data_IF_323021092464
#
_entry.id   IF_323021092464
#
_cell.length_a   1.000
_cell.length_b   1.000
_cell.length_c   1.000
_cell.angle_alpha   90.00
_cell.angle_beta   90.00
_cell.angle_gamma   90.00
#
_symmetry.space_group_name_H-M   'P 1'
#
loop_
_entity.id
_entity.type
_entity.pdbx_description
1 polymer ?
#
# COMPACT_ATOMS: atom_id res chain seq x y z
N UNK A 1 -2.30 10.74 -26.43
CA UNK A 1 -2.06 9.94 -25.95
C UNK A 1 -3.67 9.22 -25.38
N UNK A 2 -3.57 7.90 -25.85
CA UNK A 2 -4.95 6.96 -25.03
C UNK A 2 -4.75 6.41 -23.89
N UNK A 3 -6.08 6.28 -23.81
CA UNK A 3 -6.52 5.53 -22.39
C UNK A 3 -5.50 4.45 -21.57
N UNK A 4 -5.05 4.07 -22.52
CA UNK A 4 -4.39 2.59 -22.04
C UNK A 4 -3.11 2.74 -21.91
N UNK A 5 -2.74 3.71 -22.86
CA UNK A 5 -1.09 4.40 -22.68
C UNK A 5 -1.19 4.97 -21.41
N UNK A 6 -2.08 6.05 -21.19
CA UNK A 6 -2.44 6.71 -19.72
C UNK A 6 -2.02 5.91 -18.32
N UNK A 7 -2.95 4.89 -18.77
CA UNK A 7 -3.23 4.20 -17.63
C UNK A 7 -1.59 3.10 -17.60
N UNK A 8 -0.86 2.85 -17.98
CA UNK A 8 0.13 2.10 -18.53
C UNK A 8 1.45 3.34 -17.55
N UNK A 9 1.42 3.99 -18.34
CA UNK A 9 2.33 4.83 -17.81
C UNK A 9 2.00 5.82 -16.45
N UNK A 10 1.02 5.73 -15.70
CA UNK A 10 0.86 5.89 -14.60
C UNK A 10 1.02 4.82 -13.32
N UNK A 11 0.66 3.78 -14.00
CA UNK A 11 1.25 2.84 -13.08
C UNK A 11 2.76 2.58 -12.85
N UNK A 12 3.08 2.70 -14.10
CA UNK A 12 5.10 2.66 -14.23
C UNK A 12 5.32 3.62 -13.07
N UNK A 13 4.56 5.02 -13.16
CA UNK A 13 5.16 5.92 -12.29
C UNK A 13 5.18 6.03 -11.07
N UNK A 14 3.84 6.14 -10.63
CA UNK A 14 3.12 5.33 -9.19
C UNK A 14 2.66 4.21 -8.97
N UNK A 15 3.63 3.27 -8.88
CA UNK A 15 2.94 1.72 -8.45
C UNK A 15 2.36 1.42 -7.51
N UNK A 16 1.27 0.61 -7.47
CA UNK A 16 1.01 0.27 -5.70
C UNK A 16 -0.49 1.15 -5.88
N UNK A 17 -1.22 1.35 -6.95
CA UNK A 17 -2.44 2.15 -7.03
C UNK A 17 -3.99 1.18 -6.98
N UNK A 18 -4.53 1.16 -6.41
CA UNK A 18 -6.08 0.18 -6.59
C UNK A 18 -6.66 0.66 -7.92
N UNK A 19 -7.34 0.10 -7.88
CA UNK A 19 -8.56 0.49 -9.49
C UNK A 19 -9.09 1.92 -9.00
N UNK A 20 -9.49 1.66 -8.04
CA UNK A 20 -10.35 3.22 -7.30
C UNK A 20 -9.18 4.44 -7.45
N UNK A 21 -8.04 4.13 -6.96
CA UNK A 21 -6.91 5.19 -6.70
C UNK A 21 -6.74 5.88 -8.27
N UNK A 22 -6.64 4.82 -9.23
CA UNK A 22 -6.23 5.13 -11.00
C UNK A 22 -7.06 5.84 -11.22
N UNK A 23 -8.91 5.40 -11.18
CA UNK A 23 -10.16 5.78 -12.01
C UNK A 23 -9.79 7.57 -11.03
N UNK A 24 -10.00 7.40 -9.92
CA UNK A 24 -9.70 9.10 -9.32
C UNK A 24 -8.84 9.70 -10.04
N UNK A 25 -7.20 9.03 -10.32
CA UNK A 25 -6.38 10.37 -10.65
C UNK A 25 -6.33 10.41 -12.27
N UNK A 26 -6.74 9.42 -13.05
CA UNK A 26 -6.50 10.03 -14.47
C UNK A 26 -8.31 10.31 -14.54
N UNK A 27 -9.17 10.07 -14.00
CA UNK A 27 -10.66 10.18 -14.77
C UNK A 27 -11.16 9.94 -15.80
N UNK A 28 -10.60 8.42 -15.45
CA UNK A 28 -11.15 7.55 -16.70
C UNK A 28 -12.30 6.63 -15.75
N UNK A 29 -13.54 6.16 -16.86
CA UNK A 29 -14.39 5.36 -16.39
C UNK A 29 -13.92 4.02 -16.03
N UNK A 30 -14.27 3.91 -14.21
CA UNK A 30 -13.99 2.36 -14.26
C UNK A 30 -14.27 1.11 -14.69
N UNK A 31 -15.16 1.13 -15.80
CA UNK A 31 -15.30 0.12 -16.83
C UNK A 31 -13.96 -0.29 -18.24
N UNK A 32 -13.82 1.35 -18.12
CA UNK A 32 -12.50 1.54 -19.03
C UNK A 32 -11.31 1.07 -19.03
N UNK A 33 -11.19 1.63 -17.73
CA UNK A 33 -10.01 0.93 -16.96
C UNK A 33 -10.16 -0.22 -16.79
N UNK A 34 -10.91 -1.08 -16.02
CA UNK A 34 -10.76 -2.56 -16.12
C UNK A 34 -10.46 -2.92 -17.15
N UNK A 35 -11.40 -2.74 -19.14
CA UNK A 35 -10.91 -3.25 -19.84
C UNK A 35 -9.43 -3.19 -20.21
N UNK A 36 -8.50 -1.82 -20.01
CA UNK A 36 -7.25 -1.70 -20.31
C UNK A 36 -6.38 -2.25 -19.28
N UNK A 37 -7.14 -2.80 -18.20
CA UNK A 37 -6.04 -3.58 -17.25
C UNK A 37 -6.08 -4.78 -17.51
N UNK A 38 -6.97 -5.39 -18.03
CA UNK A 38 -6.85 -6.84 -18.39
C UNK A 38 -6.61 -6.88 -19.42
N UNK A 39 -6.18 -5.99 -20.81
CA UNK A 39 -5.65 -5.96 -21.77
C UNK A 39 -4.03 -6.00 -21.43
N UNK A 40 -3.47 -4.82 -20.64
CA UNK A 40 -2.05 -4.55 -20.43
C UNK A 40 -1.31 -6.02 -19.39
N UNK A 41 -2.18 -6.53 -19.12
CA UNK A 41 -2.14 -7.79 -17.70
C UNK A 41 -1.99 -8.98 -19.00
N UNK A 42 -2.74 -9.16 -20.05
CA UNK A 42 -2.80 -10.09 -20.96
C UNK A 42 -1.65 -10.08 -21.98
N UNK A 43 -1.15 -8.49 -21.82
CA UNK A 43 0.25 -8.42 -22.68
C UNK A 43 1.20 -8.30 -21.53
N UNK A 44 1.61 -8.67 -20.63
CA UNK A 44 2.50 -8.79 -19.80
C UNK A 44 2.65 -7.64 -19.35
N UNK A 45 2.57 -6.93 -19.49
CA UNK A 45 3.28 -5.08 -19.30
C UNK A 45 3.10 -4.52 -17.84
N UNK A 46 2.24 -5.30 -17.16
CA UNK A 46 1.56 -5.17 -15.75
C UNK A 46 1.18 -6.41 -14.80
N UNK A 47 1.25 -6.78 -13.89
CA UNK A 47 0.39 -7.43 -12.94
C UNK A 47 -0.24 -6.63 -11.64
N UNK A 48 -1.27 -7.69 -11.21
CA UNK A 48 -1.97 -7.26 -9.92
C UNK A 48 -1.90 -8.38 -9.02
N UNK A 49 -1.71 -7.84 -8.15
CA UNK A 49 -1.33 -8.78 -6.54
C UNK A 49 -2.39 -8.12 -5.39
N UNK A 50 -2.73 -9.21 -4.67
CA UNK A 50 -3.61 -8.88 -3.44
C UNK A 50 -2.57 -8.58 -2.07
N UNK A 51 -2.55 -7.37 -1.59
CA UNK A 51 -1.85 -7.70 -0.18
C UNK A 51 -2.82 -7.16 0.72
N UNK A 52 -3.17 -6.10 0.84
CA UNK A 52 -4.02 -5.77 1.11
C UNK A 52 -5.37 -5.39 1.17
N UNK A 53 -5.41 -4.59 -0.25
CA UNK A 53 -6.40 -4.66 -1.58
C UNK A 53 -5.58 -4.90 -2.88
N UNK A 54 -6.20 -4.91 -4.32
CA UNK A 54 -5.67 -5.45 -5.02
C UNK A 54 -5.16 -4.57 -6.10
N UNK A 55 -3.92 -3.91 -5.49
CA UNK A 55 -2.99 -3.30 -6.45
C UNK A 55 -1.97 -3.77 -7.58
N UNK A 56 -1.59 -2.66 -8.17
CA UNK A 56 -1.56 -2.67 -9.69
C UNK A 56 -0.25 -2.34 -10.24
N UNK A 57 0.87 -3.22 -10.76
CA UNK A 57 2.69 -2.78 -10.63
C UNK A 57 2.80 -3.14 -12.01
N UNK A 58 4.14 -2.55 -12.37
CA UNK A 58 5.02 -3.10 -13.68
C UNK A 58 5.60 -4.12 -13.63
N UNK A 59 5.68 -4.94 -14.66
CA UNK A 59 6.17 -6.00 -15.04
C UNK A 59 7.56 -5.55 -14.19
N UNK A 60 8.67 -6.18 -13.56
CA UNK A 60 10.13 -6.37 -13.62
C UNK A 60 10.17 -5.27 -12.56
N UNK A 61 9.20 -5.16 -11.22
CA UNK A 61 9.35 -4.55 -9.68
C UNK A 61 10.15 -4.92 -9.14
N UNK A 62 11.22 -4.87 -8.31
CA UNK A 62 11.40 -5.50 -7.33
C UNK A 62 10.04 -5.67 -6.21
N UNK A 63 10.13 -6.63 -5.38
CA UNK A 63 9.43 -7.17 -4.50
C UNK A 63 9.51 -5.54 -3.18
N UNK A 64 10.87 -5.02 -2.69
CA UNK A 64 11.15 -4.21 -2.13
C UNK A 64 10.16 -2.83 -2.40
N UNK A 65 10.86 -2.27 -3.58
CA UNK A 65 10.30 -1.13 -4.34
C UNK A 65 8.61 -1.52 -3.59
N UNK A 66 7.91 -2.42 -4.78
CA UNK A 66 6.62 -2.99 -4.39
C UNK A 66 5.73 -2.72 -3.44
N UNK A 67 6.35 -3.05 -2.05
CA UNK A 67 6.06 -3.16 -1.15
C UNK A 67 5.74 -1.67 -0.02
N UNK A 68 7.12 -1.05 -0.40
CA UNK A 68 7.19 0.38 -0.06
C UNK A 68 6.51 1.21 -0.69
N UNK A 69 6.30 1.22 -2.16
CA UNK A 69 5.16 2.00 -2.67
C UNK A 69 3.78 2.18 -2.28
N UNK A 70 3.35 0.44 -2.13
CA UNK A 70 2.16 0.40 -1.62
C UNK A 70 1.76 0.70 -0.27
N UNK A 71 2.71 1.14 0.17
CA UNK A 71 2.74 1.85 2.31
C UNK A 71 2.57 3.44 1.56
N UNK A 72 3.27 3.70 0.97
CA UNK A 72 3.44 5.15 0.52
C UNK A 72 2.37 5.94 0.06
N UNK A 73 1.49 4.68 -1.03
CA UNK A 73 0.45 5.61 -1.03
C UNK A 73 -1.20 5.25 -0.55
N UNK A 74 -0.64 5.02 0.73
CA UNK A 74 -1.97 4.89 1.29
C UNK A 74 -1.84 5.51 2.60
N UNK A 75 -1.96 6.78 2.53
CA UNK A 75 -2.12 7.74 3.87
C UNK A 75 -1.95 7.04 5.01
N UNK A 76 -2.99 6.27 5.54
CA UNK A 76 -3.25 5.43 6.59
C UNK A 76 -2.20 4.57 6.93
N UNK A 77 -1.30 3.72 6.25
CA UNK A 77 -1.00 3.03 6.74
C UNK A 77 0.70 3.78 6.56
N UNK A 78 1.04 4.15 5.93
CA UNK A 78 2.44 5.04 5.68
C UNK A 78 2.24 6.57 7.23
N UNK A 79 1.14 6.68 7.81
CA UNK A 79 1.27 7.33 8.58
C UNK A 79 1.99 7.09 10.08
N UNK A 80 1.53 5.88 10.12
CA UNK A 80 1.95 4.96 11.06
C UNK A 80 3.16 4.55 11.15
N UNK A 81 3.82 3.71 9.65
CA UNK A 81 4.91 3.37 9.40
C UNK A 81 6.01 4.59 9.38
N UNK A 82 5.62 5.79 9.00
CA UNK A 82 6.90 6.61 9.43
C UNK A 82 6.85 7.25 10.44
N UNK A 83 5.65 7.32 11.56
CA UNK A 83 5.77 7.48 12.75
C UNK A 83 6.43 6.44 13.64
N UNK A 84 6.47 5.04 13.42
CA UNK A 84 7.35 4.33 14.13
C UNK A 84 9.05 4.84 14.00
N UNK A 85 8.93 5.57 14.39
CA UNK A 85 10.94 5.55 14.54
C UNK A 85 11.80 4.83 15.76
N UNK A 86 10.84 4.58 16.63
CA UNK A 86 11.38 4.09 17.77
C UNK A 86 10.33 2.29 18.50
N UNK A 87 10.63 2.06 19.24
CA UNK A 87 9.84 0.83 19.72
C UNK A 87 8.25 1.38 20.22
N UNK A 88 7.27 1.07 20.05
CA UNK A 88 6.21 2.14 20.59
C UNK A 88 5.56 1.06 20.75
N UNK A 89 4.44 1.28 21.62
CA UNK A 89 2.99 0.42 22.17
C UNK A 89 2.09 0.60 21.30
N UNK A 90 1.18 -0.34 21.32
CA UNK A 90 0.05 0.46 20.12
C UNK A 90 -0.61 1.68 20.67
N UNK A 91 -0.81 1.37 22.37
CA UNK A 91 -1.56 3.21 22.57
C UNK A 91 -0.63 4.36 22.51
N UNK A 92 0.60 4.25 22.54
CA UNK A 92 1.72 5.30 21.89
C UNK A 92 1.36 5.85 20.56
N UNK A 93 1.72 4.99 19.40
CA UNK A 93 1.01 4.59 18.11
C UNK A 93 -0.22 5.36 18.04
N UNK A 94 -1.13 4.77 18.85
CA UNK A 94 -2.78 5.75 18.58
C UNK A 94 -2.52 6.87 18.92
N UNK A 95 -2.35 7.17 20.05
CA UNK A 95 -1.87 8.57 20.56
C UNK A 95 -0.83 9.66 19.37
N UNK A 96 0.19 9.21 19.06
CA UNK A 96 0.59 10.01 17.77
C UNK A 96 0.00 10.33 16.70
N UNK A 97 -0.62 9.11 16.11
CA UNK A 97 -1.32 8.95 14.95
C UNK A 97 -2.94 9.76 15.37
N UNK A 98 -2.83 10.08 16.61
CA UNK A 98 -4.56 11.00 16.76
C UNK A 98 -5.46 9.87 16.20
N UNK A 99 -5.57 8.16 16.27
CA UNK A 99 -6.31 7.59 16.17
C UNK A 99 -6.81 6.60 16.82
N UNK A 100 -8.01 5.23 16.68
CA UNK A 100 -8.41 4.60 17.95
C UNK A 100 -7.56 3.64 18.05
N UNK A 101 -7.20 2.87 19.14
CA UNK A 101 -6.26 1.88 19.56
C UNK A 101 -7.14 0.72 18.49
N UNK A 102 -8.24 0.48 18.13
CA UNK A 102 -9.01 -0.44 17.23
C UNK A 102 -8.46 -0.04 15.88
N UNK A 103 -8.88 0.83 15.21
CA UNK A 103 -7.99 1.24 14.05
C UNK A 103 -6.35 0.79 14.06
N UNK A 104 -5.95 1.34 14.85
CA UNK A 104 -4.59 0.83 15.45
C UNK A 104 -4.03 -0.44 14.84
N UNK A 105 -4.83 -0.96 15.71
CA UNK A 105 -4.66 -2.68 15.62
C UNK A 105 -4.48 -3.24 14.28
N UNK A 106 -5.57 -2.84 13.59
CA UNK A 106 -6.31 -2.82 12.19
C UNK A 106 -4.86 -2.99 11.58
N UNK A 107 -4.53 -1.60 11.55
CA UNK A 107 -3.50 -1.14 10.46
C UNK A 107 -1.91 -1.68 10.58
N UNK A 108 -1.99 -1.90 12.11
CA UNK A 108 -0.64 -2.81 12.51
C UNK A 108 -0.81 -4.15 11.89
N UNK A 109 -1.97 -4.97 12.09
CA UNK A 109 -1.76 -5.85 11.42
C UNK A 109 -1.39 -6.05 9.81
N UNK A 110 -2.05 -4.85 9.12
CA UNK A 110 -1.71 -4.79 7.80
C UNK A 110 -0.60 -4.82 7.43
N UNK A 111 0.29 -3.74 8.33
CA UNK A 111 1.64 -3.83 8.06
C UNK A 111 2.59 -4.69 8.56
N UNK A 112 2.20 -5.57 9.31
CA UNK A 112 2.43 -7.52 10.08
C UNK A 112 2.48 -8.06 8.88
N UNK A 113 1.59 -7.63 7.98
CA UNK A 113 0.93 -8.69 6.92
C UNK A 113 2.35 -8.82 5.59
N UNK A 114 2.48 -7.09 5.52
CA UNK A 114 3.64 -7.28 4.84
C UNK A 114 5.20 -7.33 4.72
N UNK A 115 5.30 -7.74 6.43
CA UNK A 115 6.69 -8.09 6.63
C UNK A 115 7.80 -6.77 7.04
N UNK A 116 6.64 -5.62 7.19
CA UNK A 116 7.97 -4.24 7.29
C UNK A 116 7.73 -4.20 8.68
N UNK A 117 7.27 -4.37 9.46
CA UNK A 117 7.70 -4.28 11.13
C UNK A 117 7.65 -5.32 11.71
N UNK A 118 8.22 -5.64 13.40
CA UNK A 118 7.97 -6.40 14.51
C UNK A 118 7.79 -6.36 15.29
N UNK A 119 6.89 -7.17 16.45
CA UNK A 119 6.91 -6.98 17.08
C UNK A 119 7.75 -7.27 18.45
N UNK A 120 8.11 -6.88 19.61
CA UNK A 120 8.99 -7.16 20.24
C UNK A 120 7.90 -7.02 22.09
N UNK A 121 8.54 -8.10 22.58
CA UNK A 121 8.22 -8.26 24.58
C UNK A 121 9.17 -7.75 25.22
N UNK A 122 8.32 -6.45 25.32
CA UNK A 122 9.43 -5.85 26.17
C UNK A 122 8.79 -5.39 27.64
N UNK A 123 9.83 -6.29 29.42
CA UNK A 123 8.96 -5.90 30.29
C UNK A 123 7.10 -5.77 30.49
N UNK A 124 6.68 -7.56 29.65
CA UNK A 124 5.57 -7.92 29.79
C UNK A 124 4.75 -6.40 28.82
N UNK A 125 5.27 -5.85 28.07
CA UNK A 125 4.57 -5.23 26.86
C UNK A 125 4.87 -4.92 25.82
N UNK A 126 3.78 -5.24 24.90
CA UNK A 126 4.17 -5.70 23.50
C UNK A 126 4.15 -4.02 22.65
N UNK A 127 5.79 -4.00 22.22
CA UNK A 127 5.95 -3.10 21.06
C UNK A 127 6.50 -3.31 20.06
N UNK A 128 6.19 -2.53 19.15
CA UNK A 128 6.54 -2.46 17.18
C UNK A 128 7.29 -1.45 16.85
N UNK A 129 7.92 -2.02 16.12
CA UNK A 129 9.23 -1.33 15.37
C UNK A 129 9.07 -1.57 13.73
N UNK A 130 9.89 -0.58 13.41
CA UNK A 130 10.40 -0.84 11.65
C UNK A 130 11.06 -2.23 11.01
N UNK A 131 11.38 -2.78 10.56
CA UNK A 131 12.38 -4.07 10.50
C UNK A 131 13.26 -3.08 9.46
#
# INVERSE_FOLDING_TARGET
MDNKQKILNHIKKIPGHTQSQITYRLDIPQSTLKYHLLQLIKENKIFSEKLFKMHYFSVGISNKIKIKTCIESNYNLNNIYKNLIKNMTLGEIATTCNISKSITSKRLQILDSLDVIKKIKVEKKIKFCRK
#
